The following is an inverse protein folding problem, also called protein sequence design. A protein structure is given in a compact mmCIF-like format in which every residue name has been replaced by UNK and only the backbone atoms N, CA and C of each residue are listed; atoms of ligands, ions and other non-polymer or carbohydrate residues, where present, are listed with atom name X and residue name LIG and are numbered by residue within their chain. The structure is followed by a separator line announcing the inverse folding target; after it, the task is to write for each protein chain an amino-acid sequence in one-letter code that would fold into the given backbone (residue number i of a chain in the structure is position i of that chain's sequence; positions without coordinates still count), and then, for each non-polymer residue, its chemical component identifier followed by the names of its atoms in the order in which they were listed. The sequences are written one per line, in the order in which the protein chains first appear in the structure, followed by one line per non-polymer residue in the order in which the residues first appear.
data_IF_587851681244
#
_entry.id   IF_587851681244
#
_cell.length_a   1.000
_cell.length_b   1.000
_cell.length_c   1.000
_cell.angle_alpha   90.00
_cell.angle_beta   90.00
_cell.angle_gamma   90.00
#
_symmetry.space_group_name_H-M   'P 1'
#
loop_
_entity.id
_entity.type
_entity.pdbx_description
1 polymer ?
#
# COMPACT_ATOMS: atom_id res chain seq x y z
N UNK A 1 -24.60 -9.10 11.10
CA UNK A 1 -24.36 -10.69 10.43
C UNK A 1 -23.01 -11.21 10.96
N UNK A 2 -23.14 -11.65 12.66
CA UNK A 2 -21.80 -12.22 12.95
C UNK A 2 -21.47 -12.78 12.87
N UNK A 3 -20.29 -13.31 12.00
CA UNK A 3 -18.92 -14.37 11.40
C UNK A 3 -18.86 -14.98 12.91
N UNK A 4 -19.26 -16.28 13.28
CA UNK A 4 -19.01 -17.38 14.02
C UNK A 4 -17.31 -17.74 13.75
N UNK A 5 -16.28 -17.19 13.68
CA UNK A 5 -15.16 -18.26 13.70
C UNK A 5 -14.72 -18.68 14.63
N UNK A 6 -13.87 -20.12 14.35
CA UNK A 6 -13.96 -20.84 14.89
C UNK A 6 -12.24 -20.59 15.82
N UNK A 7 -12.11 -20.36 17.21
CA UNK A 7 -11.37 -19.58 17.57
C UNK A 7 -9.97 -20.59 17.38
N UNK A 8 -9.69 -21.78 16.85
CA UNK A 8 -8.84 -22.44 16.41
C UNK A 8 -8.55 -22.03 14.59
N UNK A 9 -9.10 -21.90 14.37
CA UNK A 9 -9.08 -21.31 12.66
C UNK A 9 -8.52 -19.51 12.89
N UNK A 10 -9.06 -18.60 13.69
CA UNK A 10 -8.15 -17.91 13.95
C UNK A 10 -6.76 -17.92 14.25
N UNK A 11 -5.96 -18.92 15.44
CA UNK A 11 -4.89 -19.23 15.65
C UNK A 11 -4.20 -19.85 14.62
N UNK A 12 -4.70 -20.49 13.79
CA UNK A 12 -4.21 -21.25 12.34
C UNK A 12 -4.34 -20.04 11.89
N UNK A 13 -4.73 -18.66 11.35
CA UNK A 13 -4.37 -17.76 10.34
C UNK A 13 -3.26 -16.74 11.02
N UNK A 14 -3.45 -16.58 12.01
CA UNK A 14 -2.22 -15.82 12.57
C UNK A 14 -1.02 -16.60 12.60
N UNK A 15 -0.97 -17.99 12.89
CA UNK A 15 0.42 -18.61 12.64
C UNK A 15 1.03 -18.91 11.20
N UNK A 16 -0.56 -18.34 10.32
CA UNK A 16 0.23 -18.72 8.89
C UNK A 16 0.55 -17.36 8.52
N UNK A 17 0.21 -16.24 9.24
CA UNK A 17 0.92 -14.86 8.10
C UNK A 17 1.47 -14.19 9.63
N UNK A 18 1.86 -14.80 10.40
CA UNK A 18 3.13 -14.39 11.11
C UNK A 18 4.54 -14.68 10.68
N UNK A 19 4.55 -15.78 9.99
CA UNK A 19 6.05 -15.58 9.40
C UNK A 19 6.08 -14.83 7.53
N UNK A 20 5.30 -14.14 7.64
CA UNK A 20 4.83 -13.31 6.31
C UNK A 20 5.88 -11.96 6.69
N UNK A 21 6.16 -11.42 5.80
CA UNK A 21 6.76 -10.31 6.05
C UNK A 21 5.92 -8.98 6.41
N UNK A 22 5.23 -8.99 7.30
CA UNK A 22 4.30 -7.89 6.99
C UNK A 22 4.64 -7.06 8.46
N UNK A 23 5.58 -7.20 8.82
CA UNK A 23 6.51 -6.60 10.37
C UNK A 23 7.32 -6.42 10.33
N UNK A 24 8.07 -6.99 9.84
CA UNK A 24 9.92 -7.21 10.00
C UNK A 24 10.42 -6.01 9.11
N UNK A 25 11.95 -5.34 9.46
CA UNK A 25 12.68 -4.88 9.31
C UNK A 25 13.31 -5.43 7.42
N UNK A 26 13.14 -4.51 6.51
CA UNK A 26 13.26 -4.89 5.22
C UNK A 26 14.43 -4.14 4.71
N UNK A 27 15.13 -4.62 3.87
CA UNK A 27 16.44 -3.48 3.12
C UNK A 27 15.18 -2.93 2.36
N UNK A 28 15.71 -1.70 2.55
CA UNK A 28 15.49 -0.26 1.66
C UNK A 28 15.58 -0.31 -0.05
N UNK A 29 16.86 -1.27 -0.15
CA UNK A 29 16.82 -1.61 -1.33
C UNK A 29 15.47 -2.46 -2.30
N UNK A 30 15.28 -3.23 -1.42
CA UNK A 30 14.22 -4.09 -1.80
C UNK A 30 12.87 -3.60 -2.14
N UNK A 31 12.71 -3.03 -0.54
CA UNK A 31 11.75 -1.87 -0.70
C UNK A 31 11.37 -1.36 -1.77
N UNK A 32 12.43 -0.32 -2.36
CA UNK A 32 12.17 0.69 -3.25
C UNK A 32 12.13 0.01 -4.55
N UNK A 33 12.91 -0.76 -4.73
CA UNK A 33 11.86 -2.15 -6.13
C UNK A 33 11.14 -2.95 -5.56
N UNK A 34 10.19 -3.00 -4.53
CA UNK A 34 8.89 -3.37 -4.76
C UNK A 34 8.20 -2.01 -5.38
N UNK A 35 7.96 -1.31 -4.72
CA UNK A 35 7.58 0.29 -4.87
C UNK A 35 7.81 0.78 -6.41
N UNK A 36 9.11 0.26 -7.15
CA UNK A 36 8.85 0.61 -8.07
C UNK A 36 8.27 -0.50 -9.56
N UNK A 37 7.69 -1.63 -8.84
CA UNK A 37 7.01 -2.92 -9.78
C UNK A 37 5.59 -2.75 -9.68
N UNK A 38 5.39 -2.35 -8.27
CA UNK A 38 3.98 -2.61 -7.76
C UNK A 38 3.50 -1.09 -7.78
N UNK A 39 4.05 0.14 -8.10
CA UNK A 39 2.88 1.41 -7.88
C UNK A 39 2.85 1.67 -9.18
N UNK A 40 1.70 2.19 -9.39
CA UNK A 40 1.41 2.69 -10.86
C UNK A 40 1.38 4.73 -10.48
N UNK A 41 1.18 5.45 -10.90
CA UNK A 41 1.17 7.01 -10.89
C UNK A 41 0.06 6.87 -11.86
N UNK A 42 -1.04 8.01 -11.40
CA UNK A 42 -2.55 7.40 -11.64
C UNK A 42 -2.34 9.73 -12.20
N UNK A 43 -2.52 9.31 -13.31
CA UNK A 43 -2.65 10.99 -13.81
C UNK A 43 -3.69 11.76 -13.50
N UNK A 44 -4.01 13.07 -13.02
CA UNK A 44 -4.75 13.98 -12.84
C UNK A 44 -5.82 14.80 -13.79
N UNK A 45 -5.42 14.27 -15.10
CA UNK A 45 -6.13 14.57 -16.20
C UNK A 45 -5.56 16.25 -16.67
N UNK A 46 -4.77 16.93 -15.53
CA UNK A 46 -4.26 18.35 -15.84
C UNK A 46 -3.06 18.05 -16.13
N UNK A 47 -1.96 18.43 -17.47
CA UNK A 47 -0.59 18.87 -18.02
C UNK A 47 0.10 19.07 -16.77
N UNK A 48 -0.39 20.46 -16.38
CA UNK A 48 0.52 21.49 -15.42
C UNK A 48 0.61 20.64 -13.76
N UNK A 49 -0.45 20.02 -13.41
CA UNK A 49 -0.89 19.61 -11.81
C UNK A 49 0.77 18.02 -12.14
N UNK A 50 -0.19 17.41 -13.36
CA UNK A 50 0.50 15.85 -13.37
C UNK A 50 2.17 16.42 -13.44
N UNK A 51 2.94 17.58 -14.22
CA UNK A 51 4.30 18.11 -13.85
C UNK A 51 4.53 18.39 -12.52
N UNK A 52 3.55 18.97 -12.02
CA UNK A 52 3.98 19.43 -10.34
C UNK A 52 4.16 18.41 -9.44
N UNK A 53 3.03 17.32 -10.12
CA UNK A 53 3.52 16.09 -8.96
C UNK A 53 4.21 15.07 -9.65
N UNK A 54 5.29 15.37 -10.19
CA UNK A 54 6.30 14.20 -11.44
C UNK A 54 5.38 13.21 -12.09
N UNK A 55 4.20 13.19 -12.66
CA UNK A 55 3.39 12.58 -13.39
C UNK A 55 2.05 12.02 -12.53
N UNK A 56 1.95 12.62 -11.38
CA UNK A 56 0.16 12.21 -11.07
C UNK A 56 0.08 12.06 -9.80
N UNK A 57 -0.42 10.81 -9.21
CA UNK A 57 -1.01 10.82 -7.75
C UNK A 57 -0.15 9.07 -7.68
N UNK A 58 0.36 8.97 -6.73
CA UNK A 58 0.66 7.87 -6.57
C UNK A 58 0.11 6.91 -5.78
N UNK A 59 -0.26 5.86 -6.33
CA UNK A 59 -1.03 4.96 -5.76
C UNK A 59 0.10 4.25 -4.25
N UNK A 60 -0.58 3.83 -3.39
CA UNK A 60 -0.02 3.20 -2.35
C UNK A 60 0.53 4.20 -1.27
N UNK A 61 0.16 5.37 -1.61
CA UNK A 61 0.38 6.68 -0.73
C UNK A 61 -0.98 7.52 -0.48
N UNK A 62 -1.29 8.33 0.50
CA UNK A 62 -2.69 9.29 0.92
C UNK A 62 -2.33 10.05 0.41
N UNK A 63 -2.54 10.75 -0.75
CA UNK A 63 -2.56 12.16 -0.91
C UNK A 63 -3.83 13.06 -1.12
N UNK A 64 -3.61 14.06 0.28
CA UNK A 64 -4.63 15.32 0.63
C UNK A 64 -4.83 16.48 -0.17
N UNK A 65 -6.36 16.87 -1.00
CA UNK A 65 -6.61 18.09 -1.86
C UNK A 65 -6.99 18.97 -0.70
N UNK A 66 -6.56 20.00 -0.60
CA UNK A 66 -7.31 21.15 0.35
C UNK A 66 -7.37 22.52 -0.36
N UNK A 67 -8.33 23.23 -0.03
CA UNK A 67 -8.49 24.40 -0.47
C UNK A 67 -9.31 24.96 -0.04
N UNK A 68 -10.06 26.28 -0.19
CA UNK A 68 -11.11 27.14 0.72
C UNK A 68 -12.51 26.61 -0.11
#
# INVERSE_FOLDING_TARGET
QELHIAYMDVCSIRRFLIPKPSSCAVSAVSLYQNSLSSLVILSTGCESLDNLLDGGLYTGELTEIAGD
#
